data_IF_117989901577
#
_entry.id   IF_117989901577
#
_cell.length_a   1.000
_cell.length_b   1.000
_cell.length_c   1.000
_cell.angle_alpha   90.00
_cell.angle_beta   90.00
_cell.angle_gamma   90.00
#
_symmetry.space_group_name_H-M   'P 1'
#
loop_
_entity.id
_entity.type
_entity.pdbx_description
1 polymer ?
#
# COMPACT_ATOMS: atom_id res chain seq x y z
N UNK A 1 5.32 -8.65 2.23
CA UNK A 1 4.69 -7.61 2.14
C UNK A 1 4.54 -7.04 3.11
N UNK A 2 4.80 -5.36 3.13
CA UNK A 2 5.03 -4.42 4.00
C UNK A 2 3.80 -3.53 3.72
N UNK A 3 2.75 -3.66 4.88
CA UNK A 3 1.74 -2.35 4.87
C UNK A 3 1.94 -1.41 5.67
N UNK A 4 2.04 -0.10 5.66
CA UNK A 4 2.04 0.90 6.47
C UNK A 4 1.43 1.65 6.49
N UNK A 5 0.71 2.12 7.95
CA UNK A 5 -0.11 3.43 7.30
C UNK A 5 0.41 5.22 8.41
N UNK A 6 -0.19 5.84 8.54
CA UNK A 6 0.41 7.28 8.94
C UNK A 6 1.93 7.52 9.08
N UNK A 7 2.42 7.13 7.80
CA UNK A 7 3.66 7.04 7.26
C UNK A 7 4.20 8.91 7.00
N UNK A 8 3.22 9.60 6.59
CA UNK A 8 3.02 10.35 6.31
C UNK A 8 1.90 11.54 7.16
N UNK A 9 2.14 12.76 7.38
CA UNK A 9 1.16 14.02 7.66
C UNK A 9 -0.22 13.93 6.44
N UNK A 10 -1.32 13.91 6.54
CA UNK A 10 -2.89 14.48 6.16
C UNK A 10 -2.90 14.98 4.78
N UNK A 11 -1.63 16.56 5.34
CA UNK A 11 -1.78 17.50 4.54
C UNK A 11 -1.48 17.14 3.36
N UNK A 12 -1.79 17.67 2.22
CA UNK A 12 -1.73 17.43 0.61
C UNK A 12 -0.03 17.99 0.26
N UNK A 13 0.38 17.35 -0.37
CA UNK A 13 1.82 17.58 -1.05
C UNK A 13 2.06 17.46 -2.35
N UNK A 14 2.79 18.53 -3.36
CA UNK A 14 3.28 18.14 -4.27
C UNK A 14 4.59 16.90 -4.23
N UNK A 15 5.26 16.59 -3.64
CA UNK A 15 6.45 16.06 -3.29
C UNK A 15 6.36 14.78 -2.21
N UNK A 16 6.91 14.11 -2.88
CA UNK A 16 7.36 12.95 -1.67
C UNK A 16 7.58 13.16 0.03
N UNK A 17 6.70 13.03 1.40
CA UNK A 17 7.45 13.46 2.52
C UNK A 17 8.88 12.61 2.89
N UNK A 18 9.73 13.35 4.03
CA UNK A 18 10.52 13.04 4.40
C UNK A 18 10.41 11.77 5.37
N UNK A 19 9.61 11.06 5.88
CA UNK A 19 9.46 9.78 6.50
C UNK A 19 8.91 8.57 5.40
N UNK A 20 8.26 8.81 4.28
CA UNK A 20 8.19 8.31 3.25
C UNK A 20 9.59 8.09 2.75
N UNK A 21 10.33 8.81 2.44
CA UNK A 21 11.62 8.44 1.77
C UNK A 21 12.64 7.83 2.53
N UNK A 22 12.50 8.18 3.79
CA UNK A 22 13.17 7.11 4.95
C UNK A 22 12.52 6.15 5.45
N UNK A 23 11.62 5.65 4.70
CA UNK A 23 10.91 4.11 4.60
C UNK A 23 11.69 3.40 3.34
N UNK A 24 11.56 4.36 2.61
CA UNK A 24 12.35 3.69 1.10
C UNK A 24 13.62 3.06 0.84
N UNK A 25 14.15 4.07 2.06
CA UNK A 25 15.78 3.94 2.38
C UNK A 25 16.17 2.51 3.10
N UNK A 26 15.25 2.59 3.88
CA UNK A 26 15.02 1.54 4.96
C UNK A 26 15.03 0.21 4.25
N UNK A 27 13.85 0.21 3.71
CA UNK A 27 13.42 -0.66 2.92
C UNK A 27 14.79 -1.41 2.04
N UNK A 28 15.22 -0.50 1.15
CA UNK A 28 15.99 -1.03 0.55
C UNK A 28 18.04 -1.40 0.47
N UNK A 29 18.13 -0.86 2.10
CA UNK A 29 18.67 -1.25 3.05
C UNK A 29 18.61 -2.67 3.55
N UNK A 30 17.52 -2.99 4.05
CA UNK A 30 17.33 -4.02 4.62
C UNK A 30 17.30 -5.57 3.26
N UNK A 31 16.30 -5.32 2.32
CA UNK A 31 16.10 -6.08 1.32
C UNK A 31 16.97 -6.14 0.15
N UNK A 32 17.43 -5.36 -0.68
CA UNK A 32 18.10 -5.32 -1.97
C UNK A 32 19.18 -6.13 -1.90
N UNK A 33 19.79 -6.66 -0.73
CA UNK A 33 20.61 -8.29 -0.93
C UNK A 33 20.04 -9.46 -1.85
N UNK A 34 18.58 -9.71 -0.86
CA UNK A 34 18.06 -10.82 -1.38
C UNK A 34 16.78 -10.87 -2.23
N UNK A 35 16.51 -9.60 -1.71
CA UNK A 35 15.31 -9.67 -2.78
C UNK A 35 14.96 -7.97 -3.16
N UNK A 36 13.95 -8.49 -4.38
CA UNK A 36 13.52 -7.43 -5.36
C UNK A 36 12.22 -6.78 -5.24
N UNK A 37 12.00 -5.16 -5.26
CA UNK A 37 10.79 -4.85 -4.35
C UNK A 37 10.09 -5.04 -6.25
N UNK A 38 8.93 -5.88 -6.34
CA UNK A 38 7.98 -5.99 -7.22
C UNK A 38 6.75 -4.94 -7.81
N UNK A 39 6.92 -3.96 -6.42
CA UNK A 39 5.86 -2.55 -6.32
C UNK A 39 5.78 -2.18 -5.27
N UNK A 40 5.84 -0.99 -5.26
CA UNK A 40 5.32 -0.18 -4.08
C UNK A 40 4.51 0.91 -4.58
N UNK A 41 3.33 1.30 -3.71
CA UNK A 41 1.85 2.10 -3.75
C UNK A 41 1.88 2.63 -2.45
N UNK A 42 1.26 3.88 -3.05
CA UNK A 42 1.02 4.95 -2.01
C UNK A 42 -0.57 5.46 -1.86
N UNK A 43 -1.13 5.56 -0.92
CA UNK A 43 -2.51 6.73 -1.21
C UNK A 43 -2.60 7.17 0.26
N UNK A 44 -2.03 8.20 -0.25
CA UNK A 44 -2.15 9.41 1.31
C UNK A 44 -1.20 8.89 2.16
N UNK A 45 -1.52 8.40 3.25
CA UNK A 45 -0.46 8.24 4.48
C UNK A 45 -0.64 6.31 4.73
N UNK A 46 -1.23 6.38 3.10
CA UNK A 46 -1.05 4.43 3.50
C UNK A 46 0.14 3.67 2.19
N UNK A 47 1.25 3.22 2.71
CA UNK A 47 1.83 2.36 1.80
C UNK A 47 2.09 0.89 1.90
N UNK A 48 1.29 0.40 0.72
CA UNK A 48 1.75 -1.05 0.39
C UNK A 48 3.09 -1.55 -0.68
N UNK A 49 4.09 -2.21 -0.19
CA UNK A 49 5.53 -2.85 -0.58
C UNK A 49 5.32 -4.28 -1.04
N UNK A 50 5.80 -4.78 -1.89
CA UNK A 50 6.00 -6.11 -2.17
C UNK A 50 7.05 -6.96 -2.52
N UNK A 51 7.53 -7.39 -1.89
CA UNK A 51 9.45 -7.61 -2.22
C UNK A 51 9.20 -9.09 -2.49
N UNK A 52 10.11 -9.93 -3.51
CA UNK A 52 9.94 -11.36 -3.85
C UNK A 52 11.53 -11.36 -3.95
N UNK A 53 11.71 -13.29 -3.25
CA UNK A 53 13.33 -13.22 -2.71
C UNK A 53 13.52 -13.16 -4.58
N UNK A 54 14.91 -12.86 -5.26
CA UNK A 54 15.26 -12.99 -6.34
C UNK A 54 15.39 -14.00 -6.92
N UNK A 55 15.72 -15.33 -6.22
CA UNK A 55 15.55 -16.15 -6.96
C UNK A 55 13.60 -17.02 -7.65
N UNK A 56 12.90 -16.12 -7.06
CA UNK A 56 11.83 -16.50 -6.98
C UNK A 56 11.03 -15.51 -8.06
N UNK A 57 11.64 -14.33 -8.50
CA UNK A 57 11.46 -13.44 -9.72
C UNK A 57 10.80 -13.92 -10.55
N UNK A 58 11.67 -14.38 -11.24
CA UNK A 58 11.09 -15.73 -12.81
C UNK A 58 9.74 -16.32 -12.34
N UNK A 59 9.51 -16.19 -11.24
CA UNK A 59 7.63 -16.73 -11.06
C UNK A 59 6.83 -15.93 -11.11
N UNK A 60 6.74 -14.84 -10.90
CA UNK A 60 5.94 -13.72 -11.23
C UNK A 60 5.72 -13.22 -12.69
N UNK A 61 4.42 -13.11 -13.15
CA UNK A 61 4.36 -12.98 -14.48
C UNK A 61 3.86 -11.24 -14.41
N UNK A 62 3.23 -11.09 -13.63
CA UNK A 62 2.95 -9.30 -13.79
C UNK A 62 1.96 -9.06 -11.94
N UNK A 63 2.12 -8.13 -12.11
CA UNK A 63 0.95 -7.00 -10.67
C UNK A 63 0.29 -6.45 -11.46
N UNK A 64 -0.66 -6.05 -10.28
CA UNK A 64 -2.08 -4.96 -10.50
C UNK A 64 -2.03 -4.29 -9.33
N UNK A 65 -2.57 -2.81 -9.39
CA UNK A 65 -2.72 -2.27 -8.41
C UNK A 65 -4.22 -1.61 -7.80
N UNK A 66 -4.91 -1.64 -7.01
CA UNK A 66 -6.06 -1.46 -7.06
C UNK A 66 -6.20 -0.25 -5.71
N UNK A 67 -7.14 0.60 -6.09
CA UNK A 67 -6.52 1.39 -5.00
C UNK A 67 -8.05 2.23 -4.12
N UNK A 68 -8.54 2.25 -3.08
CA UNK A 68 -9.83 3.00 -2.52
C UNK A 68 -9.56 4.25 -1.86
N UNK A 69 -9.98 5.14 -2.03
CA UNK A 69 -9.39 6.18 -0.97
C UNK A 69 -11.00 6.60 -0.51
N UNK A 70 -11.10 6.11 1.31
CA UNK A 70 -11.74 6.50 1.61
C UNK A 70 -11.78 8.12 2.65
N UNK A 71 -12.37 8.74 2.89
CA UNK A 71 -11.97 9.92 3.67
C UNK A 71 -13.39 11.15 4.29
N UNK A 72 -13.61 11.90 4.76
CA UNK A 72 -14.35 12.76 4.99
C UNK A 72 -14.60 13.71 3.68
N UNK A 73 -15.84 13.50 2.41
CA UNK A 73 -15.82 14.47 1.75
C UNK A 73 -14.88 13.99 1.05
N UNK A 74 -14.35 13.27 0.25
CA UNK A 74 -13.43 12.38 -0.52
C UNK A 74 -12.41 13.87 -0.76
N UNK A 75 -11.74 14.63 0.41
CA UNK A 75 -10.78 15.53 0.38
C UNK A 75 -9.44 15.38 1.01
N UNK A 76 -10.10 14.16 1.97
CA UNK A 76 -9.40 14.12 2.94
C UNK A 76 -8.64 12.66 2.48
N UNK A 77 -7.40 11.81 1.90
CA UNK A 77 -7.47 10.72 1.78
C UNK A 77 -6.51 9.92 2.79
N UNK A 78 -7.25 10.12 3.71
CA UNK A 78 -6.00 9.52 5.02
C UNK A 78 -6.88 7.97 5.49
N UNK A 79 -7.72 7.64 5.14
CA UNK A 79 -8.41 6.41 4.92
C UNK A 79 -8.81 5.69 3.44
N UNK A 80 -8.70 4.15 3.96
CA UNK A 80 -9.25 3.39 2.50
C UNK A 80 -7.93 2.61 2.56
N UNK A 81 -8.01 2.14 1.08
CA UNK A 81 -7.18 0.61 1.10
C UNK A 81 -6.76 0.70 -0.34
N UNK A 82 -5.34 0.13 -0.84
CA UNK A 82 -4.70 -0.94 -1.45
C UNK A 82 -4.64 -2.36 -1.50
N UNK A 83 -4.83 -2.62 -2.84
CA UNK A 83 -4.89 -4.37 -2.97
C UNK A 83 -3.36 -4.13 -3.95
N UNK A 84 -2.88 -4.74 -4.07
CA UNK A 84 -1.62 -5.29 -5.56
C UNK A 84 -1.99 -6.46 -5.45
N UNK A 85 -2.71 -7.06 -6.47
CA UNK A 85 -2.96 -8.34 -7.27
C UNK A 85 -1.27 -8.88 -8.22
N UNK A 86 -0.48 -10.07 -7.29
CA UNK A 86 0.58 -10.64 -8.15
C UNK A 86 0.50 -11.87 -8.68
N UNK A 87 0.59 -11.30 -9.80
CA UNK A 87 -0.12 -13.07 -11.13
C UNK A 87 1.49 -14.04 -10.65
N UNK A 88 1.39 -15.07 -10.69
CA UNK A 88 2.24 -16.17 -10.97
C UNK A 88 2.10 -16.69 -12.24
N UNK A 89 3.50 -17.50 -12.68
CA UNK A 89 3.38 -17.70 -14.29
C UNK A 89 2.19 -19.70 -14.09
N UNK A 90 2.11 -19.74 -13.12
CA UNK A 90 1.51 -21.44 -12.50
C UNK A 90 0.03 -20.35 -12.96
N UNK A 91 -0.19 -19.34 -13.26
CA UNK A 91 -1.72 -18.67 -13.30
C UNK A 91 -2.26 -18.99 -12.08
N UNK A 92 -1.75 -18.92 -10.66
CA UNK A 92 -2.14 -18.55 -9.32
C UNK A 92 -1.88 -16.94 -8.52
N UNK A 93 -3.18 -16.10 -8.18
CA UNK A 93 -3.01 -14.77 -7.96
C UNK A 93 -3.03 -14.62 -6.55
N UNK A 94 -2.47 -13.92 -6.07
CA UNK A 94 -1.84 -13.07 -4.77
C UNK A 94 -2.71 -12.15 -4.18
N UNK A 95 -3.40 -11.50 -3.88
CA UNK A 95 -4.15 -10.70 -3.09
C UNK A 95 -3.28 -9.68 -1.83
N UNK A 96 -2.50 -9.13 -1.94
CA UNK A 96 -2.05 -8.11 -0.56
C UNK A 96 -3.08 -6.94 0.12
N UNK A 97 -3.44 -6.63 0.70
CA UNK A 97 -4.39 -5.82 0.88
C UNK A 97 -3.72 -5.11 2.30
N UNK A 98 -3.45 -3.25 2.22
CA UNK A 98 -3.53 -2.71 3.11
C UNK A 98 -4.54 -2.00 3.29
N UNK A 99 -5.13 -2.02 4.33
CA UNK A 99 -5.80 -0.81 4.74
C UNK A 99 -5.77 0.09 6.23
N UNK A 100 -6.37 1.22 5.81
CA UNK A 100 -6.26 2.57 7.13
C UNK A 100 -7.90 2.98 7.26
N UNK A 101 -8.32 2.03 8.16
CA UNK A 101 -10.13 2.20 8.37
C UNK A 101 -10.19 3.34 9.47
N UNK A 102 -11.50 3.93 9.15
CA UNK A 102 -12.33 5.03 10.30
C UNK A 102 -12.09 4.61 12.00
N UNK A 103 -11.18 5.30 12.51
CA UNK A 103 -10.90 5.09 14.23
C UNK A 103 -12.43 5.50 14.72
N UNK A 104 -11.99 4.85 16.13
CA UNK A 104 -13.16 5.29 17.22
C UNK A 104 -14.28 3.73 16.96
N UNK A 105 -14.96 3.60 17.95
CA UNK A 105 -15.57 2.14 18.23
C UNK A 105 -17.36 2.43 17.29
N UNK A 106 -17.38 3.97 17.62
CA UNK A 106 -18.53 4.16 17.20
C UNK A 106 -18.63 4.34 15.50
N UNK A 107 -17.88 3.75 15.22
CA UNK A 107 -17.60 4.29 13.33
C UNK A 107 -17.72 2.73 12.77
N UNK A 108 -18.12 1.82 13.88
CA UNK A 108 -18.55 -0.25 13.01
C UNK A 108 -19.40 -0.02 12.23
N UNK A 109 -20.90 0.84 12.62
CA UNK A 109 -21.77 0.70 11.47
C UNK A 109 -22.23 2.23 11.05
N UNK A 110 -21.09 2.76 10.78
CA UNK A 110 -21.04 4.42 9.95
C UNK A 110 -20.54 3.46 8.94
N UNK A 111 -21.85 3.48 7.58
CA UNK A 111 -21.26 3.54 6.53
C UNK A 111 -20.00 4.63 5.95
N UNK A 112 -18.81 3.94 5.91
CA UNK A 112 -17.94 4.16 5.12
C UNK A 112 -18.57 4.60 3.81
N UNK A 113 -18.69 5.65 3.82
CA UNK A 113 -18.84 6.68 2.37
C UNK A 113 -18.44 5.77 1.13
N UNK A 114 -17.74 4.97 1.13
CA UNK A 114 -17.07 3.76 0.49
C UNK A 114 -17.69 3.69 -0.79
N UNK A 115 -16.93 4.76 -1.74
CA UNK A 115 -17.78 3.62 -3.12
C UNK A 115 -18.90 4.26 -3.41
N UNK A 116 -19.41 5.60 -3.87
CA UNK A 116 -20.30 5.88 -4.71
C UNK A 116 -19.23 6.70 -5.81
#
# INVERSE_FOLDING_TARGET
MIGIQECEDIRPRRSEGRRSRAWRALHHNVFAKQYTCLGSHKLGGLQLVIYVKKSCNKLIQGIQTIEVACGVGNVLSNKGGICMLVRTKNQRTLAFVNAHLAAHVNQVDSWCMLCV
#
